data_IF_288805832143
#
_entry.id   IF_288805832143
#
_cell.length_a   1.000
_cell.length_b   1.000
_cell.length_c   1.000
_cell.angle_alpha   90.00
_cell.angle_beta   90.00
_cell.angle_gamma   90.00
#
_symmetry.space_group_name_H-M   'P 1'
#
loop_
_entity.id
_entity.type
_entity.pdbx_description
1 polymer ?
#
# COMPACT_ATOMS: atom_id res chain seq x y z
N UNK A 1 36.04 47.82 0.32
CA UNK A 1 34.46 47.87 0.46
C UNK A 1 33.87 47.32 -0.53
N UNK A 2 34.26 47.12 -2.16
CA UNK A 2 33.71 46.50 -2.96
C UNK A 2 33.59 44.74 -3.14
N UNK A 3 34.82 44.73 -2.27
CA UNK A 3 35.14 43.26 -2.54
C UNK A 3 34.49 42.48 -1.62
N UNK A 4 33.87 43.20 -0.38
CA UNK A 4 33.04 42.04 0.56
C UNK A 4 31.63 42.45 0.41
N UNK A 5 31.22 43.65 -0.44
CA UNK A 5 29.46 43.09 -0.80
C UNK A 5 29.64 42.24 -2.12
N UNK A 6 30.41 41.72 -3.08
CA UNK A 6 30.36 40.82 -3.93
C UNK A 6 30.31 39.63 -3.25
N UNK A 7 30.87 39.45 -2.03
CA UNK A 7 31.50 38.16 -1.23
C UNK A 7 29.74 37.36 -0.72
N UNK A 8 29.00 38.90 -0.10
CA UNK A 8 27.72 38.82 0.82
C UNK A 8 26.76 38.05 -0.24
N UNK A 9 26.64 39.03 -1.49
CA UNK A 9 25.88 38.61 -2.45
C UNK A 9 25.62 37.42 -3.28
N UNK A 10 27.21 36.63 -3.46
CA UNK A 10 27.32 35.27 -3.93
C UNK A 10 26.58 33.88 -2.82
N UNK A 11 26.79 34.18 -1.37
CA UNK A 11 26.20 33.60 -0.50
C UNK A 11 24.45 33.60 -0.09
N UNK A 12 24.00 34.63 -0.23
CA UNK A 12 22.96 35.33 -0.19
C UNK A 12 21.46 34.17 -1.86
N UNK A 13 22.42 34.50 -2.84
CA UNK A 13 22.06 34.06 -3.68
C UNK A 13 21.73 32.57 -3.70
N UNK A 14 23.29 31.56 -3.01
CA UNK A 14 23.15 30.42 -2.93
C UNK A 14 22.46 29.97 -2.07
N UNK A 15 21.83 30.77 -1.16
CA UNK A 15 20.74 30.42 -0.15
C UNK A 15 19.63 30.51 -0.56
N UNK A 16 19.56 31.34 -1.74
CA UNK A 16 18.23 31.44 -2.02
C UNK A 16 17.47 30.52 -3.31
N UNK A 17 18.57 29.99 -4.06
CA UNK A 17 18.64 28.87 -4.60
C UNK A 17 18.86 27.87 -3.88
N UNK A 18 19.27 27.20 -2.77
CA UNK A 18 19.02 26.31 -1.99
C UNK A 18 17.63 26.25 -1.51
N UNK A 19 17.10 28.01 -1.05
CA UNK A 19 15.55 27.73 -0.70
C UNK A 19 14.53 27.16 -1.55
N UNK A 20 15.02 27.64 -3.01
CA UNK A 20 13.96 27.56 -3.91
C UNK A 20 13.93 25.77 -4.50
N UNK A 21 15.11 25.41 -3.97
CA UNK A 21 15.16 23.93 -4.12
C UNK A 21 14.09 22.75 -3.65
N UNK A 22 14.04 23.51 -2.15
CA UNK A 22 12.55 22.67 -1.00
C UNK A 22 11.42 22.82 -1.72
N UNK A 23 10.53 23.96 -2.17
CA UNK A 23 9.27 24.09 -2.86
C UNK A 23 8.68 23.47 -3.94
N UNK A 24 9.69 22.99 -4.53
CA UNK A 24 9.04 22.52 -5.99
C UNK A 24 8.90 21.14 -6.01
N UNK A 25 7.61 20.88 -5.07
CA UNK A 25 6.60 19.52 -5.52
C UNK A 25 5.69 19.74 -6.68
N UNK A 26 6.45 19.49 -7.40
CA UNK A 26 5.22 19.54 -8.96
C UNK A 26 3.60 18.60 -8.15
N UNK A 27 2.92 19.89 -8.43
CA UNK A 27 1.36 18.95 -8.51
C UNK A 27 1.18 18.36 -9.93
N UNK A 28 0.56 17.34 -9.47
CA UNK A 28 0.28 16.20 -10.80
C UNK A 28 -0.21 17.17 -11.68
N UNK A 29 -0.53 17.32 -12.73
CA UNK A 29 -0.99 17.45 -13.56
C UNK A 29 -1.42 16.13 -14.95
N UNK A 30 -2.37 15.33 -14.63
CA UNK A 30 -3.26 15.22 -15.83
C UNK A 30 -3.62 15.93 -17.09
N UNK A 31 -3.49 15.25 -18.30
CA UNK A 31 -4.42 15.32 -19.18
C UNK A 31 -6.11 14.91 -18.78
N UNK A 32 -7.01 15.42 -19.85
CA UNK A 32 -8.30 15.20 -19.85
C UNK A 32 -8.53 14.08 -20.18
N UNK A 33 -8.00 13.11 -20.38
CA UNK A 33 -8.02 11.65 -21.29
C UNK A 33 -7.57 10.66 -19.77
N UNK A 34 -6.54 11.02 -18.98
CA UNK A 34 -6.41 10.49 -18.17
C UNK A 34 -7.05 10.64 -16.51
N UNK A 35 -7.39 11.91 -16.35
CA UNK A 35 -8.39 12.21 -15.71
C UNK A 35 -9.64 11.74 -15.08
N UNK A 36 -10.29 11.55 -16.86
CA UNK A 36 -11.25 11.42 -17.12
C UNK A 36 -11.49 9.28 -16.91
N UNK A 37 -9.77 8.77 -17.14
CA UNK A 37 -9.74 7.54 -17.06
C UNK A 37 -9.66 6.72 -15.79
N UNK A 38 -9.11 7.63 -14.43
CA UNK A 38 -8.41 7.51 -13.49
C UNK A 38 -9.97 7.59 -12.85
N UNK A 39 -10.92 8.46 -13.19
CA UNK A 39 -12.22 8.27 -12.50
C UNK A 39 -12.73 7.85 -12.25
N UNK A 40 -12.79 7.22 -14.12
CA UNK A 40 -13.99 5.81 -14.40
C UNK A 40 -13.56 4.35 -13.78
N UNK A 41 -11.90 3.94 -13.48
CA UNK A 41 -11.52 3.01 -12.71
C UNK A 41 -12.21 3.33 -11.40
N UNK A 42 -11.95 4.46 -11.00
CA UNK A 42 -12.00 4.42 -9.46
C UNK A 42 -13.54 4.36 -8.80
N UNK A 43 -14.31 4.49 -10.16
CA UNK A 43 -16.18 4.10 -10.18
C UNK A 43 -16.33 2.92 -9.90
N UNK A 44 -15.82 2.24 -11.13
CA UNK A 44 -15.69 0.97 -11.30
C UNK A 44 -15.41 0.13 -10.24
N UNK A 45 -14.24 0.27 -9.49
CA UNK A 45 -13.04 0.23 -8.03
C UNK A 45 -14.43 -0.10 -6.71
N UNK A 46 -15.10 1.43 -7.05
CA UNK A 46 -15.98 1.65 -5.82
C UNK A 46 -17.05 0.91 -5.78
N UNK A 47 -17.70 -0.11 -7.26
CA UNK A 47 -18.97 -1.12 -6.85
C UNK A 47 -18.53 -2.69 -6.81
N UNK A 48 -16.92 -2.48 -6.96
CA UNK A 48 -16.05 -4.05 -6.74
C UNK A 48 -14.92 -3.80 -6.49
N UNK A 49 -14.78 -3.78 -5.08
CA UNK A 49 -13.13 -3.65 -4.29
C UNK A 49 -12.35 -4.52 -4.27
N UNK A 50 -13.17 -5.70 -4.60
CA UNK A 50 -12.24 -7.32 -4.64
C UNK A 50 -11.56 -7.20 -6.16
N UNK A 51 -12.09 -6.04 -7.28
CA UNK A 51 -11.76 -6.15 -8.81
C UNK A 51 -11.74 -7.60 -9.38
N UNK A 52 -13.03 -8.29 -8.71
CA UNK A 52 -12.89 -10.01 -9.54
C UNK A 52 -14.26 -9.37 -10.79
N UNK A 53 -13.45 -10.67 -11.46
CA UNK A 53 -14.62 -11.12 -12.53
C UNK A 53 -14.16 -10.24 -14.22
N UNK A 54 -14.38 -11.31 -14.77
CA UNK A 54 -14.29 -10.92 -16.37
C UNK A 54 -14.61 -9.57 -16.74
N UNK A 55 -15.63 -9.03 -17.12
CA UNK A 55 -16.23 -7.83 -17.13
C UNK A 55 -15.95 -6.66 -15.84
N UNK A 56 -15.43 -6.95 -15.02
CA UNK A 56 -14.39 -5.88 -14.40
C UNK A 56 -12.82 -5.71 -15.24
N UNK A 57 -12.47 -6.82 -14.81
CA UNK A 57 -10.95 -6.78 -16.18
C UNK A 57 -11.45 -5.97 -17.49
N UNK A 58 -12.06 -6.42 -18.24
CA UNK A 58 -12.70 -6.15 -19.17
C UNK A 58 -12.65 -4.22 -19.20
N UNK A 59 -13.44 -3.99 -18.14
CA UNK A 59 -13.91 -2.71 -18.57
C UNK A 59 -12.74 -1.50 -18.14
N UNK A 60 -11.76 -2.28 -16.90
CA UNK A 60 -10.01 -1.46 -16.70
C UNK A 60 -9.64 -1.05 -17.41
N UNK A 61 -9.22 -2.59 -18.41
CA UNK A 61 -8.37 -3.00 -19.55
C UNK A 61 -8.88 -1.89 -20.39
N UNK A 62 -9.56 -1.88 -21.26
CA UNK A 62 -10.26 -0.32 -21.36
C UNK A 62 -9.79 1.17 -21.52
N UNK A 63 -9.53 1.14 -20.11
CA UNK A 63 -9.28 2.56 -19.83
C UNK A 63 -7.68 2.94 -19.53
N UNK A 64 -6.63 2.26 -19.94
CA UNK A 64 -5.74 2.12 -20.44
C UNK A 64 -5.00 3.82 -20.86
N UNK A 65 -4.08 4.05 -20.15
CA UNK A 65 -2.94 4.89 -21.12
C UNK A 65 -1.65 5.20 -20.23
N UNK A 66 -0.68 5.38 -20.51
CA UNK A 66 0.84 5.24 -20.24
C UNK A 66 1.07 5.62 -19.01
N UNK A 67 -0.07 6.21 -17.97
CA UNK A 67 0.33 6.95 -16.83
C UNK A 67 -0.85 5.84 -16.07
N UNK A 68 -1.59 5.41 -16.71
CA UNK A 68 -2.58 4.48 -15.70
C UNK A 68 -2.73 2.94 -16.34
N UNK A 69 -1.76 2.09 -16.96
CA UNK A 69 -1.39 1.11 -16.96
C UNK A 69 -0.99 0.13 -15.95
N UNK A 70 0.20 0.48 -15.11
CA UNK A 70 0.90 -0.09 -13.59
C UNK A 70 -0.43 -0.31 -13.10
N UNK A 71 -1.65 0.73 -12.55
CA UNK A 71 -2.77 0.46 -11.63
C UNK A 71 -3.94 -0.65 -12.49
N UNK A 72 -3.89 -0.44 -13.73
CA UNK A 72 -5.06 -1.73 -14.68
C UNK A 72 -4.41 -2.59 -14.11
N UNK A 73 -2.98 -2.90 -14.42
CA UNK A 73 -2.21 -4.39 -14.62
C UNK A 73 -2.58 -4.59 -12.71
N UNK A 74 -2.30 -3.91 -11.69
CA UNK A 74 -2.22 -4.32 -11.21
C UNK A 74 -3.78 -4.31 -9.89
N UNK A 75 -4.53 -3.91 -10.50
CA UNK A 75 -5.82 -4.46 -9.85
C UNK A 75 -6.69 -5.21 -10.83
N UNK A 76 -6.02 -5.88 -12.22
CA UNK A 76 -5.87 -7.17 -12.94
C UNK A 76 -5.48 -8.16 -11.73
N UNK A 77 -4.50 -8.03 -11.47
CA UNK A 77 -3.37 -8.97 -10.85
C UNK A 77 -4.08 -9.02 -9.57
N UNK A 78 -5.14 -8.33 -8.76
CA UNK A 78 -5.83 -8.35 -7.55
C UNK A 78 -7.26 -9.35 -7.82
N UNK A 79 -7.72 -8.86 -8.90
CA UNK A 79 -8.67 -9.69 -9.34
C UNK A 79 -8.75 -11.09 -9.53
N UNK A 80 -8.10 -11.38 -10.09
CA UNK A 80 -7.33 -12.94 -10.16
C UNK A 80 -7.16 -13.55 -9.20
N UNK A 81 -6.69 -13.04 -8.12
CA UNK A 81 -6.13 -13.48 -7.16
C UNK A 81 -5.31 -15.00 -7.03
N UNK A 82 -4.11 -14.46 -7.89
CA UNK A 82 -3.22 -15.70 -8.34
C UNK A 82 -1.81 -15.23 -7.71
N UNK A 83 -0.95 -16.02 -8.34
CA UNK A 83 0.79 -15.79 -8.15
C UNK A 83 1.25 -14.68 -8.53
N UNK A 84 0.72 -13.57 -9.43
CA UNK A 84 0.63 -12.87 -10.88
C UNK A 84 1.08 -11.77 -9.17
N UNK A 85 -0.05 -11.28 -8.94
CA UNK A 85 0.13 -10.16 -7.58
C UNK A 85 1.35 -10.62 -7.06
N UNK A 86 2.27 -11.55 -6.27
CA UNK A 86 3.12 -11.56 -5.93
C UNK A 86 4.44 -11.05 -6.80
N UNK A 87 4.39 -10.49 -7.85
CA UNK A 87 5.34 -10.22 -8.68
C UNK A 87 6.24 -8.65 -8.29
N UNK A 88 7.39 -8.89 -8.56
CA UNK A 88 7.91 -7.76 -8.21
C UNK A 88 7.47 -6.38 -8.52
N UNK A 89 7.10 -6.68 -9.80
CA UNK A 89 5.93 -5.06 -10.48
C UNK A 89 4.71 -5.01 -9.47
N UNK A 90 4.29 -5.32 -8.85
CA UNK A 90 3.17 -5.19 -7.79
C UNK A 90 3.89 -4.82 -6.77
N UNK A 91 4.99 -5.89 -6.29
CA UNK A 91 5.15 -5.71 -4.68
C UNK A 91 6.21 -4.38 -4.59
N UNK A 92 6.82 -3.85 -5.23
CA UNK A 92 7.93 -2.85 -5.32
C UNK A 92 7.63 -1.68 -5.43
N UNK A 93 7.94 -0.82 -4.53
CA UNK A 93 7.69 0.71 -4.60
C UNK A 93 7.30 1.53 -5.75
N UNK A 94 6.04 1.83 -5.86
CA UNK A 94 5.47 2.62 -6.88
C UNK A 94 5.97 4.02 -6.75
N UNK A 95 6.05 4.87 -7.90
CA UNK A 95 6.54 6.10 -7.99
C UNK A 95 5.33 6.87 -7.56
N UNK A 96 5.90 7.99 -7.10
CA UNK A 96 5.46 9.32 -6.76
C UNK A 96 3.68 9.59 -7.15
N UNK A 97 3.70 9.65 -8.20
CA UNK A 97 2.99 10.43 -8.83
C UNK A 97 1.79 9.14 -9.00
N UNK A 98 1.94 7.88 -9.18
CA UNK A 98 1.60 6.74 -8.78
C UNK A 98 0.53 6.60 -7.88
N UNK A 99 1.48 6.62 -6.51
CA UNK A 99 0.78 6.96 -5.03
C UNK A 99 -0.42 7.78 -4.80
N UNK A 100 -0.30 8.94 -5.46
CA UNK A 100 -1.17 10.01 -5.59
C UNK A 100 -2.68 9.32 -6.61
N UNK A 101 -2.29 8.90 -7.90
CA UNK A 101 -3.41 8.59 -8.19
C UNK A 101 -3.95 7.09 -7.60
N UNK A 102 -3.24 6.52 -6.78
CA UNK A 102 -4.13 5.44 -6.17
C UNK A 102 -4.94 5.73 -4.84
N UNK A 103 -4.32 7.14 -4.43
CA UNK A 103 -5.28 8.04 -3.47
C UNK A 103 -6.32 8.34 -4.09
N UNK A 104 -6.28 8.72 -4.87
CA UNK A 104 -7.09 9.33 -5.36
C UNK A 104 -8.55 8.69 -5.90
N UNK A 105 -7.91 7.05 -6.22
CA UNK A 105 -8.97 6.30 -6.33
C UNK A 105 -9.80 5.92 -4.76
N UNK A 106 -9.28 5.97 -4.16
CA UNK A 106 -9.53 5.68 -2.89
C UNK A 106 -10.05 6.48 -1.97
N UNK A 107 -10.20 8.03 -2.23
CA UNK A 107 -10.69 9.26 -2.43
C UNK A 107 -12.38 9.37 -3.32
N UNK A 108 -12.04 9.04 -4.12
CA UNK A 108 -13.28 8.66 -4.87
C UNK A 108 -14.54 7.57 -4.42
N UNK A 109 -13.65 6.44 -4.34
CA UNK A 109 -14.70 5.46 -3.45
C UNK A 109 -14.89 5.56 -2.38
N UNK A 110 -14.63 6.04 -1.09
CA UNK A 110 -15.12 6.88 -0.03
C UNK A 110 -16.28 8.15 0.09
N UNK A 111 -15.95 9.29 -1.29
CA UNK A 111 -16.60 9.93 -1.92
C UNK A 111 -18.17 9.12 -2.12
N UNK A 112 -18.10 8.51 -2.67
CA UNK A 112 -19.60 7.42 -2.84
C UNK A 112 -19.55 6.73 -2.19
N UNK A 113 -19.30 6.22 -1.37
CA UNK A 113 -19.57 4.73 -0.13
C UNK A 113 -20.03 5.21 0.88
N UNK A 114 -19.61 6.26 1.48
CA UNK A 114 -20.21 7.04 2.49
C UNK A 114 -21.26 7.50 2.46
N UNK A 115 -22.43 6.62 3.33
CA UNK A 115 -23.59 6.44 3.49
C UNK A 115 -23.81 7.79 4.60
N UNK A 116 -23.42 8.19 5.53
CA UNK A 116 -23.49 9.50 6.36
C UNK A 116 -23.10 10.89 5.67
N UNK A 117 -23.03 11.04 4.27
CA UNK A 117 -22.22 12.27 4.08
C UNK A 117 -22.84 12.27 2.14
N UNK A 118 -23.65 13.64 2.24
CA UNK A 118 -24.17 13.57 0.28
C UNK A 118 -22.50 13.64 -0.24
N UNK A 119 -22.84 12.84 -1.35
CA UNK A 119 -21.49 12.47 -2.11
C UNK A 119 -21.04 13.58 -3.02
N UNK A 120 -19.98 14.45 -3.40
CA UNK A 120 -19.24 15.55 -3.99
C UNK A 120 -19.19 15.08 -5.10
N UNK A 121 -19.01 16.41 -6.21
CA UNK A 121 -18.92 15.74 -7.81
C UNK A 121 -17.49 15.11 -7.57
N UNK A 122 -17.62 13.67 -8.47
CA UNK A 122 -15.80 12.99 -8.29
C UNK A 122 -15.05 13.97 -8.93
N UNK A 123 -15.05 14.87 -9.90
CA UNK A 123 -13.73 15.40 -10.71
C UNK A 123 -14.02 16.56 -9.73
N UNK A 124 -14.33 17.21 -8.82
CA UNK A 124 -13.68 18.17 -7.64
C UNK A 124 -13.38 17.12 -6.78
N UNK A 125 -13.48 16.13 -5.95
CA UNK A 125 -12.63 14.95 -5.70
C UNK A 125 -11.37 14.88 -5.93
N UNK A 126 -11.03 14.31 -7.21
CA UNK A 126 -9.97 13.87 -7.49
C UNK A 126 -9.04 15.32 -7.90
N UNK A 127 -9.42 16.35 -8.43
CA UNK A 127 -8.54 17.75 -8.05
C UNK A 127 -8.02 18.31 -7.66
N UNK A 128 -8.74 18.21 -6.04
CA UNK A 128 -8.78 18.64 -4.82
C UNK A 128 -7.55 17.32 -4.23
N UNK A 129 -7.52 16.35 -4.59
CA UNK A 129 -6.18 15.16 -4.09
C UNK A 129 -4.89 15.59 -4.97
N UNK A 130 -5.03 15.96 -6.23
CA UNK A 130 -4.04 16.03 -7.21
C UNK A 130 -3.68 17.53 -6.97
N UNK A 131 -4.10 18.59 -6.36
CA UNK A 131 -3.94 19.61 -5.83
C UNK A 131 -3.15 19.48 -4.55
N UNK A 132 -3.33 18.53 -3.56
CA UNK A 132 -3.44 18.51 -2.32
C UNK A 132 -1.44 18.00 -2.24
N UNK A 133 -0.75 18.60 -1.03
CA UNK A 133 0.55 17.93 -0.85
C UNK A 133 0.07 16.78 0.24
N UNK A 134 0.35 15.44 -0.13
CA UNK A 134 -0.03 14.49 1.21
C UNK A 134 0.85 13.68 1.60
N UNK A 135 1.18 13.23 2.70
CA UNK A 135 1.98 12.74 3.56
C UNK A 135 2.62 11.29 2.81
N UNK A 136 3.78 11.30 2.07
CA UNK A 136 4.07 10.05 1.24
C UNK A 136 3.78 8.86 1.67
N UNK A 137 3.70 8.10 3.37
CA UNK A 137 3.78 7.28 4.37
C UNK A 137 1.63 6.92 3.58
N UNK A 138 1.51 7.92 4.04
CA UNK A 138 -0.21 7.75 3.81
C UNK A 138 -0.27 7.15 2.58
N UNK A 139 0.20 7.90 1.24
CA UNK A 139 0.11 7.27 -0.13
C UNK A 139 0.72 5.77 -0.46
N UNK A 140 1.55 5.65 0.63
CA UNK A 140 2.02 3.91 0.20
C UNK A 140 1.29 3.19 0.50
N UNK A 141 0.81 3.58 2.45
CA UNK A 141 -0.06 2.63 2.87
C UNK A 141 -1.40 2.53 2.26
N UNK A 142 -2.00 3.35 1.63
CA UNK A 142 -3.28 2.83 0.59
C UNK A 142 -3.06 2.06 -0.69
N UNK A 143 -1.61 2.49 -1.27
CA UNK A 143 -1.29 1.42 -2.55
C UNK A 143 -1.04 -0.12 -1.75
N UNK A 144 -0.16 -0.54 -1.11
CA UNK A 144 -0.23 -1.90 -0.09
C UNK A 144 -1.81 -2.08 -0.01
N UNK A 145 -2.73 -0.82 0.62
CA UNK A 145 -4.23 -1.42 1.25
C UNK A 145 -4.69 -2.41 0.07
N UNK A 146 -4.58 -1.24 -0.83
CA UNK A 146 -5.65 -1.94 -2.14
C UNK A 146 -5.35 -2.64 -2.98
N UNK A 147 -4.08 -3.34 -3.05
CA UNK A 147 -3.54 -4.93 -3.64
C UNK A 147 -3.62 -5.84 -2.63
N UNK A 148 -4.04 -5.45 -1.12
CA UNK A 148 -3.58 -6.95 -0.49
C UNK A 148 -4.89 -7.58 -0.12
N UNK A 149 -6.24 -7.41 -0.70
CA UNK A 149 -7.16 -8.37 -1.32
C UNK A 149 -6.64 -9.41 -1.90
N UNK A 150 -5.93 -8.93 -3.18
CA UNK A 150 -5.20 -10.29 -3.99
C UNK A 150 -4.69 -11.17 -3.19
N UNK A 151 -3.84 -10.66 -2.41
CA UNK A 151 -2.70 -11.47 -1.33
C UNK A 151 -3.60 -12.43 -0.67
N UNK A 152 -4.53 -11.77 0.00
CA UNK A 152 -5.09 -12.56 0.83
C UNK A 152 -6.33 -13.73 0.11
N UNK A 153 -6.58 -13.22 -0.94
CA UNK A 153 -7.07 -14.41 -1.41
C UNK A 153 -6.44 -15.15 -2.40
N UNK A 154 -5.10 -14.91 -2.48
CA UNK A 154 -4.24 -15.91 -3.19
C UNK A 154 -3.54 -17.07 -1.80
N UNK A 155 -3.47 -16.50 -0.66
CA UNK A 155 -3.33 -17.09 0.56
C UNK A 155 -4.33 -18.06 0.65
N UNK A 156 -5.53 -17.72 0.48
CA UNK A 156 -6.77 -18.56 0.88
C UNK A 156 -6.36 -20.15 0.80
N UNK A 157 -5.57 -20.28 -0.18
CA UNK A 157 -5.65 -21.38 -1.32
C UNK A 157 -4.49 -21.70 -1.69
N UNK A 158 -3.06 -21.16 -1.29
CA UNK A 158 -2.06 -21.40 -1.77
C UNK A 158 -1.17 -21.75 -0.36
N UNK A 159 0.26 -22.18 -0.63
CA UNK A 159 1.61 -22.25 0.22
C UNK A 159 2.51 -20.88 -0.33
N UNK A 160 2.07 -20.40 0.77
CA UNK A 160 3.48 -19.15 -0.05
C UNK A 160 5.03 -19.63 0.88
N UNK A 161 5.23 -20.44 1.20
CA UNK A 161 6.45 -20.78 2.40
C UNK A 161 8.08 -20.83 1.39
N UNK A 162 7.57 -20.96 0.28
CA UNK A 162 8.33 -20.87 -0.61
C UNK A 162 8.85 -19.46 -1.30
N UNK A 163 8.24 -18.63 -0.96
CA UNK A 163 8.51 -17.14 -1.13
C UNK A 163 9.02 -16.05 -0.34
N UNK A 164 9.94 -15.80 -1.22
CA UNK A 164 10.83 -14.68 -0.18
C UNK A 164 10.21 -13.18 -0.49
N UNK A 165 10.15 -12.08 0.33
CA UNK A 165 9.70 -10.68 -0.10
C UNK A 165 11.11 -10.04 0.54
N UNK A 166 11.51 -9.99 -0.47
CA UNK A 166 13.03 -9.07 0.30
C UNK A 166 12.91 -8.01 -0.57
N UNK A 167 12.24 -6.73 0.63
CA UNK A 167 12.24 -5.33 1.14
C UNK A 167 13.00 -4.65 0.27
N UNK A 168 14.65 -5.03 0.53
CA UNK A 168 15.94 -4.47 0.16
C UNK A 168 15.87 -4.20 -1.09
N UNK A 169 14.89 -5.16 -1.84
CA UNK A 169 15.24 -5.10 -3.59
C UNK A 169 13.83 -4.31 -3.51
N UNK A 170 12.90 -4.12 -2.88
CA UNK A 170 11.56 -3.44 -3.65
C UNK A 170 12.05 -1.51 -3.55
N UNK A 171 12.62 -1.18 -3.46
CA UNK A 171 12.95 0.31 -4.31
C UNK A 171 12.74 0.93 -2.68
N UNK A 172 12.10 0.81 -1.33
CA UNK A 172 11.60 1.16 -0.50
C UNK A 172 12.80 2.50 -0.18
N UNK A 173 12.42 3.43 0.22
CA UNK A 173 13.62 4.60 0.60
C UNK A 173 14.20 4.44 1.97
N UNK A 174 13.62 3.82 2.95
CA UNK A 174 13.66 4.08 4.59
C UNK A 174 13.49 2.76 5.27
N UNK A 175 13.29 2.75 6.49
CA UNK A 175 12.57 1.67 7.23
C UNK A 175 11.10 1.73 7.65
N UNK A 176 10.57 3.01 7.66
CA UNK A 176 9.46 3.69 7.28
C UNK A 176 8.43 2.91 7.01
N UNK A 177 9.02 3.25 5.54
CA UNK A 177 8.42 2.41 3.79
C UNK A 177 8.43 1.07 3.94
N UNK A 178 9.44 -0.02 4.16
CA UNK A 178 9.68 -0.84 4.69
C UNK A 178 8.45 -1.47 5.84
N UNK A 179 8.75 -1.27 6.85
CA UNK A 179 7.50 -1.26 7.82
C UNK A 179 6.04 -1.21 7.20
N UNK A 180 5.61 -0.44 6.32
CA UNK A 180 4.51 0.22 6.06
C UNK A 180 4.15 -1.26 4.72
N UNK A 181 5.10 -1.46 4.35
CA UNK A 181 4.88 -2.76 3.19
C UNK A 181 4.66 -4.24 4.08
N UNK A 182 5.73 -4.35 5.08
CA UNK A 182 5.31 -5.53 6.24
C UNK A 182 3.97 -5.39 6.85
N UNK A 183 3.89 -4.26 7.56
CA UNK A 183 2.33 -4.56 7.84
C UNK A 183 1.28 -4.88 6.89
N UNK A 184 0.55 -4.03 5.62
CA UNK A 184 0.12 -4.23 4.90
C UNK A 184 0.25 -5.94 4.13
N UNK A 185 1.04 -6.42 4.23
CA UNK A 185 1.62 -8.06 3.76
C UNK A 185 0.69 -8.83 5.07
N UNK A 186 1.05 -8.55 6.25
CA UNK A 186 1.21 -9.32 7.78
C UNK A 186 -0.15 -8.95 7.88
N UNK A 187 -1.48 -7.95 7.34
CA UNK A 187 -2.39 -7.88 7.79
C UNK A 187 -3.41 -8.53 6.59
N UNK A 188 -2.66 -8.81 5.57
CA UNK A 188 -3.27 -9.17 4.27
C UNK A 188 -3.16 -10.90 4.49
N UNK A 189 -2.06 -11.48 5.05
CA UNK A 189 -2.02 -13.10 4.63
C UNK A 189 -2.31 -13.27 6.43
N UNK A 190 -2.45 -12.75 8.03
CA UNK A 190 -2.31 -13.11 9.00
C UNK A 190 -3.97 -12.81 9.39
N UNK A 191 -4.19 -11.07 8.91
CA UNK A 191 -5.16 -10.41 9.51
C UNK A 191 -6.46 -11.01 9.60
N UNK A 192 -7.28 -11.35 9.01
CA UNK A 192 -8.69 -11.55 8.86
C UNK A 192 -9.00 -12.68 8.95
N UNK A 193 -7.81 -13.26 8.90
CA UNK A 193 -8.47 -15.28 8.68
C UNK A 193 -8.02 -15.85 10.07
N UNK A 194 -6.61 -15.25 10.47
CA UNK A 194 -6.54 -15.50 11.96
C UNK A 194 -7.21 -15.51 12.96
N UNK A 195 -7.75 -14.30 12.96
CA UNK A 195 -8.60 -13.78 14.03
C UNK A 195 -9.86 -14.89 13.90
N UNK A 196 -10.73 -14.70 12.69
CA UNK A 196 -11.65 -15.94 12.81
C UNK A 196 -11.11 -17.50 13.46
N UNK A 197 -10.34 -17.87 12.92
CA UNK A 197 -9.53 -19.24 13.47
C UNK A 197 -9.49 -19.27 15.24
N UNK A 198 -8.74 -17.95 15.28
CA UNK A 198 -8.99 -18.17 17.01
C UNK A 198 -10.08 -18.00 17.84
N UNK A 199 -10.92 -17.45 16.93
CA UNK A 199 -12.60 -16.97 17.81
C UNK A 199 -13.16 -18.30 17.70
N UNK A 200 -12.63 -18.71 16.50
CA UNK A 200 -13.47 -20.58 16.65
C UNK A 200 -12.61 -21.89 17.59
N UNK A 201 -11.51 -21.24 17.98
CA UNK A 201 -10.70 -21.83 18.85
C UNK A 201 -9.78 -23.52 18.22
N UNK A 202 -9.92 -22.65 16.72
CA UNK A 202 -8.91 -23.89 15.51
C UNK A 202 -7.14 -23.75 15.56
N UNK A 203 -6.62 -24.08 17.11
CA UNK A 203 -5.61 -23.99 16.67
C UNK A 203 -4.43 -24.87 15.94
N UNK A 204 -5.17 -26.06 15.70
CA UNK A 204 -4.99 -26.72 14.38
C UNK A 204 -4.37 -26.10 13.29
N UNK A 205 -5.49 -25.19 12.77
CA UNK A 205 -5.93 -24.77 11.17
C UNK A 205 -4.77 -23.39 11.22
N UNK A 206 -4.79 -22.74 12.48
CA UNK A 206 -3.58 -21.76 12.60
C UNK A 206 -2.24 -21.93 12.52
N UNK A 207 -1.95 -23.51 12.91
CA UNK A 207 -0.26 -23.60 12.93
C UNK A 207 -0.36 -24.07 11.63
N UNK A 208 -1.25 -24.64 10.86
CA UNK A 208 -0.86 -24.85 9.51
C UNK A 208 -1.20 -23.94 8.96
N UNK A 209 -1.83 -22.93 8.86
CA UNK A 209 -1.32 -21.84 8.07
C UNK A 209 -0.11 -20.56 8.25
N UNK A 210 0.41 -20.71 9.90
CA UNK A 210 1.53 -20.18 9.89
C UNK A 210 2.97 -21.10 9.56
N UNK A 211 2.57 -22.32 8.80
CA UNK A 211 3.32 -23.28 8.00
C UNK A 211 3.59 -22.90 6.63
N UNK A 212 2.70 -22.17 5.90
CA UNK A 212 2.66 -21.61 4.81
C UNK A 212 2.73 -20.18 4.63
N UNK A 213 3.22 -19.44 5.68
CA UNK A 213 3.81 -18.00 5.15
C UNK A 213 5.10 -17.95 4.59
N UNK A 214 5.41 -16.70 4.02
CA UNK A 214 6.50 -16.19 3.57
C UNK A 214 7.46 -15.85 4.29
N UNK A 215 8.99 -15.90 3.83
CA UNK A 215 9.98 -15.11 4.01
C UNK A 215 9.87 -13.66 4.15
N UNK A 216 10.52 -13.00 4.99
CA UNK A 216 10.60 -11.46 4.39
C UNK A 216 12.32 -11.08 4.49
N UNK A 217 13.05 -10.74 3.82
CA UNK A 217 14.93 -10.84 3.70
C UNK A 217 14.87 -12.15 4.04
N UNK A 218 14.85 -13.56 3.79
CA UNK A 218 14.92 -14.37 3.93
C UNK A 218 14.79 -15.00 5.91
N UNK A 219 14.13 -14.12 6.46
CA UNK A 219 13.76 -14.54 7.72
C UNK A 219 12.30 -14.80 8.28
N UNK A 220 11.74 -15.31 8.84
CA UNK A 220 10.25 -15.41 9.28
C UNK A 220 9.69 -14.46 9.84
N UNK A 221 8.74 -13.92 9.47
CA UNK A 221 7.76 -12.97 10.28
C UNK A 221 7.90 -12.65 11.26
N UNK A 222 7.94 -13.89 12.89
CA UNK A 222 8.59 -13.49 13.88
C UNK A 222 10.37 -12.99 14.49
N UNK A 223 10.72 -12.59 13.12
CA UNK A 223 12.41 -12.43 13.71
C UNK A 223 12.66 -10.93 13.59
N UNK A 224 11.14 -10.13 12.50
CA UNK A 224 11.33 -8.90 12.04
C UNK A 224 10.81 -7.74 13.71
N UNK A 225 11.34 -8.28 14.75
CA UNK A 225 11.32 -7.49 15.99
C UNK A 225 11.36 -6.18 16.20
N UNK A 226 12.71 -5.27 15.14
CA UNK A 226 12.78 -4.14 15.00
C UNK A 226 12.21 -3.50 14.39
N UNK A 227 11.42 -3.89 13.57
CA UNK A 227 10.60 -2.98 12.18
C UNK A 227 9.25 -2.92 13.41
N UNK A 228 8.77 -3.24 14.52
CA UNK A 228 7.81 -3.96 15.55
C UNK A 228 8.14 -2.74 16.48
N UNK A 229 9.42 -2.34 17.02
CA UNK A 229 9.37 -2.25 18.55
C UNK A 229 9.38 -0.49 19.15
N UNK A 230 8.93 -0.09 17.96
CA UNK A 230 8.10 1.52 18.05
C UNK A 230 6.67 1.65 17.89
N UNK A 231 5.83 0.44 17.69
CA UNK A 231 4.72 0.27 17.52
C UNK A 231 4.37 -1.07 17.71
N UNK A 232 4.86 -1.96 18.69
CA UNK A 232 4.02 -2.96 18.90
C UNK A 232 4.99 -3.36 20.32
N UNK A 233 4.26 -2.99 21.49
CA UNK A 233 4.15 -3.25 22.76
C UNK A 233 3.19 -4.64 22.64
N UNK A 234 3.53 -5.79 22.37
CA UNK A 234 2.43 -7.06 22.32
C UNK A 234 3.25 -8.63 22.29
N UNK A 235 4.39 -8.82 21.76
CA UNK A 235 4.95 -10.01 21.24
C UNK A 235 5.24 -10.59 21.56
N UNK A 236 6.71 -10.31 23.42
CA UNK A 236 6.84 -10.88 23.73
C UNK A 236 6.88 -11.86 25.14
N UNK A 237 5.05 -11.97 25.30
CA UNK A 237 4.75 -13.23 25.70
C UNK A 237 4.62 -14.84 24.92
N UNK A 238 4.63 -14.44 23.88
CA UNK A 238 4.73 -16.09 23.61
C UNK A 238 5.87 -16.71 23.22
N UNK A 239 7.51 -16.61 23.57
CA UNK A 239 8.56 -17.39 22.97
C UNK A 239 9.28 -17.49 24.42
N UNK A 240 8.67 -17.50 25.59
CA UNK A 240 9.44 -18.03 26.88
C UNK A 240 8.58 -18.88 27.61
N UNK A 241 7.91 -20.20 27.44
CA UNK A 241 7.02 -20.71 27.91
C UNK A 241 7.30 -22.26 27.05
N UNK A 242 7.93 -23.12 28.00
CA UNK A 242 8.23 -24.79 26.80
C UNK A 242 6.25 -25.52 27.07
N UNK A 243 5.97 -25.40 26.09
CA UNK A 243 4.98 -26.37 26.51
C UNK A 243 3.49 -25.56 26.65
N UNK A 244 2.57 -25.82 25.49
CA UNK A 244 0.70 -25.98 26.13
C UNK A 244 0.40 -24.76 26.41
N UNK A 245 -0.12 -23.83 25.45
CA UNK A 245 -1.39 -23.39 25.83
C UNK A 245 -1.77 -22.41 25.17
N UNK A 246 -3.05 -22.55 24.50
CA UNK A 246 -3.77 -21.80 23.17
C UNK A 246 -3.63 -20.35 23.86
N UNK A 247 -3.79 -19.54 23.53
CA UNK A 247 -4.35 -18.00 23.36
C UNK A 247 -2.96 -17.04 22.10
N UNK A 248 -4.18 -16.76 20.74
CA UNK A 248 -3.19 -16.30 19.51
C UNK A 248 -3.43 -14.95 20.20
N UNK A 249 -2.87 -13.76 20.32
CA UNK A 249 -3.59 -12.35 20.77
C UNK A 249 -3.21 -11.75 19.16
N UNK A 250 -4.80 -11.61 18.36
CA UNK A 250 -4.67 -10.72 17.06
C UNK A 250 -4.87 -9.23 17.38
N UNK A 251 -3.71 -8.68 16.46
CA UNK A 251 -3.86 -6.85 16.53
C UNK A 251 -5.18 -6.53 15.85
N UNK A 252 -5.51 -5.63 16.36
CA UNK A 252 -6.15 -4.39 15.82
C UNK A 252 -5.62 -3.11 15.26
N UNK A 253 -5.41 -2.86 14.32
CA UNK A 253 -4.70 -1.25 13.35
C UNK A 253 -6.29 -0.85 13.70
N UNK A 254 -6.45 0.26 14.70
CA UNK A 254 -7.32 1.24 14.78
C UNK A 254 -7.35 2.35 13.46
#
# INVERSE_FOLDING_TARGET
MQTHRRIIMKYFLSLILLAASIFTKAQIKLDQKDLHNLIAIAELYSYNTDARGDQFAKSIDSLRTPKLNHIVDALIAVGKGDHTILETQFLARPNEEELVLWYVIREIHYNRTNEKVKARPVVAVANEVLSKQIDSRWLLDNYYYRIHGGIASLFNEADLSKYNFNMDSLGFKDDTEKAIFFLNMMDALVGGRFKVLQMMKNNKKILEFCGKLPTFNGKEYFYLKTLTTQILIGLDSIKQSPIMNGTLVVFTVH
#
